data_IF_847206288958
#
_entry.id   IF_847206288958
#
_cell.length_a   1.000
_cell.length_b   1.000
_cell.length_c   1.000
_cell.angle_alpha   90.00
_cell.angle_beta   90.00
_cell.angle_gamma   90.00
#
_symmetry.space_group_name_H-M   'P 1'
#
loop_
_entity.id
_entity.type
_entity.pdbx_description
1 polymer ?
#
# COMPACT_ATOMS: atom_id res chain seq x y z
N UNK A 1 -6.88 9.95 17.37
CA UNK A 1 -7.40 8.73 17.42
C UNK A 1 -7.21 8.19 16.03
N UNK A 2 -7.11 9.11 14.99
CA UNK A 2 -6.54 8.46 13.20
C UNK A 2 -5.21 7.88 13.34
N UNK A 3 -4.53 7.97 14.08
CA UNK A 3 -3.14 7.59 14.41
C UNK A 3 -3.01 6.25 15.09
N UNK A 4 -3.70 5.67 15.82
CA UNK A 4 -3.71 4.36 16.33
C UNK A 4 -3.99 3.25 15.25
N UNK A 5 -4.82 3.41 14.52
CA UNK A 5 -5.50 2.34 13.95
C UNK A 5 -4.38 1.72 12.44
N UNK A 6 -3.77 3.63 12.32
CA UNK A 6 -2.33 3.31 10.88
C UNK A 6 -1.32 1.79 11.42
N UNK A 7 -0.94 2.32 12.65
CA UNK A 7 -0.14 1.37 13.57
C UNK A 7 -0.65 0.31 13.75
N UNK A 8 -1.54 -0.10 13.92
CA UNK A 8 -2.42 -1.80 14.47
C UNK A 8 -2.15 -2.66 12.92
N UNK A 9 -2.43 -1.66 11.69
CA UNK A 9 -2.40 -2.52 10.84
C UNK A 9 -0.53 -2.75 10.42
N UNK A 10 0.27 -1.67 10.51
CA UNK A 10 1.74 -1.83 10.58
C UNK A 10 2.22 -3.18 11.70
N UNK A 11 1.16 -3.25 12.38
CA UNK A 11 2.03 -3.89 13.69
C UNK A 11 1.73 -5.66 12.93
N UNK A 12 0.67 -5.58 13.00
CA UNK A 12 -0.18 -7.13 12.66
C UNK A 12 0.68 -7.91 11.37
N UNK A 13 1.31 -7.20 10.64
CA UNK A 13 1.55 -7.49 9.32
C UNK A 13 2.77 -8.14 9.53
N UNK A 14 3.81 -7.68 10.85
CA UNK A 14 5.03 -8.38 11.01
C UNK A 14 5.11 -9.79 11.13
N UNK A 15 4.16 -10.19 11.25
CA UNK A 15 3.93 -11.83 11.70
C UNK A 15 4.46 -12.53 10.42
N UNK A 16 4.51 -12.08 8.98
CA UNK A 16 4.55 -13.22 7.63
C UNK A 16 5.97 -13.91 8.08
N UNK A 17 6.03 -15.41 7.67
CA UNK A 17 7.03 -16.19 7.21
C UNK A 17 8.18 -16.25 6.58
N UNK A 18 8.96 -17.44 6.59
CA UNK A 18 10.16 -17.26 5.73
C UNK A 18 9.78 -17.60 4.22
N UNK A 19 9.73 -17.23 3.49
CA UNK A 19 10.48 -17.12 1.63
C UNK A 19 10.94 -16.12 1.26
N UNK A 20 12.21 -16.37 0.70
CA UNK A 20 13.39 -15.27 0.08
C UNK A 20 13.07 -15.62 -1.53
N UNK A 21 12.69 -14.49 -2.07
CA UNK A 21 12.64 -13.97 -3.57
C UNK A 21 13.91 -12.78 -3.36
N UNK A 22 14.45 -13.20 -4.52
CA UNK A 22 15.54 -11.07 -4.71
C UNK A 22 14.45 -10.23 -5.20
N UNK A 23 13.85 -11.24 -6.47
CA UNK A 23 12.87 -10.54 -7.09
C UNK A 23 11.49 -9.75 -6.69
N UNK A 24 10.96 -8.90 -6.79
CA UNK A 24 9.88 -8.23 -6.05
C UNK A 24 8.97 -8.12 -7.56
N UNK A 25 8.19 -8.86 -7.59
CA UNK A 25 7.20 -8.86 -8.96
C UNK A 25 5.78 -8.09 -8.93
N UNK A 26 5.24 -6.72 -9.09
CA UNK A 26 4.17 -5.76 -8.79
C UNK A 26 3.62 -6.33 -9.45
N UNK A 27 2.01 -5.89 -8.96
CA UNK A 27 0.59 -6.02 -9.44
C UNK A 27 0.41 -6.00 -10.63
N UNK A 28 1.31 -5.08 -11.53
CA UNK A 28 1.38 -5.36 -13.59
C UNK A 28 2.66 -6.13 -14.10
N UNK A 29 2.88 -7.04 -12.96
CA UNK A 29 4.01 -7.50 -13.77
C UNK A 29 5.01 -7.29 -13.95
N UNK A 30 5.48 -5.90 -13.52
CA UNK A 30 7.03 -5.37 -13.39
C UNK A 30 7.79 -5.85 -12.21
N UNK A 31 9.13 -6.45 -12.68
CA UNK A 31 9.94 -6.97 -11.51
C UNK A 31 10.63 -6.02 -11.34
N UNK A 32 11.20 -5.63 -9.40
CA UNK A 32 12.17 -4.94 -9.17
C UNK A 32 13.04 -6.06 -8.59
N UNK A 33 14.63 -5.93 -9.17
CA UNK A 33 15.58 -6.84 -8.78
C UNK A 33 16.49 -6.20 -7.39
N UNK A 34 15.58 -6.66 -6.36
CA UNK A 34 16.68 -5.61 -5.59
C UNK A 34 17.67 -6.34 -4.61
N UNK A 35 18.39 -6.59 -5.61
CA UNK A 35 19.58 -7.62 -5.19
C UNK A 35 19.58 -8.50 -4.36
N UNK A 36 20.49 -9.54 -4.50
CA UNK A 36 20.90 -10.42 -3.11
C UNK A 36 20.72 -9.78 -1.69
N UNK A 37 20.95 -8.85 -1.51
CA UNK A 37 20.96 -8.38 -0.31
C UNK A 37 19.68 -8.10 0.09
N UNK A 38 18.80 -7.82 -0.11
CA UNK A 38 16.91 -7.62 -0.02
C UNK A 38 16.39 -9.01 -0.16
N UNK A 39 15.99 -9.62 0.84
CA UNK A 39 14.78 -10.45 1.05
C UNK A 39 13.42 -10.46 1.34
N UNK A 40 12.63 -10.61 -0.19
CA UNK A 40 11.38 -10.18 -0.60
C UNK A 40 10.65 -11.60 0.00
N UNK A 41 9.38 -11.11 1.16
CA UNK A 41 8.58 -12.30 1.36
C UNK A 41 7.19 -11.68 0.47
N UNK A 42 6.77 -12.84 -0.10
CA UNK A 42 5.35 -12.10 -0.90
C UNK A 42 4.12 -13.01 0.58
N UNK A 43 3.79 -11.54 1.03
CA UNK A 43 2.65 -11.55 2.11
C UNK A 43 1.06 -12.40 1.67
N UNK A 44 0.51 -12.43 0.10
CA UNK A 44 -0.34 -13.48 -0.37
C UNK A 44 -0.41 -14.95 0.51
N UNK A 45 0.70 -15.46 0.64
CA UNK A 45 1.02 -16.62 1.30
C UNK A 45 0.76 -17.05 3.42
N UNK A 46 0.64 -15.59 3.81
CA UNK A 46 0.32 -15.30 4.96
C UNK A 46 -1.12 -15.75 6.00
N UNK A 47 -0.85 -16.46 6.95
CA UNK A 47 -2.35 -16.51 7.65
C UNK A 47 -3.11 -15.41 7.76
N UNK A 48 -2.41 -13.75 7.89
CA UNK A 48 -2.96 -12.97 8.17
C UNK A 48 -3.72 -12.29 6.87
N UNK A 49 -2.86 -12.00 5.09
CA UNK A 49 -3.59 -12.24 4.16
C UNK A 49 -4.60 -13.28 3.96
N UNK A 50 -4.40 -14.42 4.09
CA UNK A 50 -5.39 -15.69 3.86
C UNK A 50 -6.60 -14.94 4.46
N UNK A 51 -6.44 -14.94 5.85
CA UNK A 51 -8.43 -14.49 6.28
C UNK A 51 -8.36 -13.14 5.99
N UNK A 52 -7.85 -12.18 5.59
CA UNK A 52 -8.34 -11.14 5.16
C UNK A 52 -8.85 -11.20 3.80
N UNK A 53 -8.87 -12.04 3.08
CA UNK A 53 -9.01 -12.79 1.63
C UNK A 53 -10.28 -13.42 1.58
N UNK A 54 -10.09 -14.40 2.62
CA UNK A 54 -11.46 -15.10 3.14
C UNK A 54 -12.82 -14.04 3.41
N UNK A 55 -12.54 -13.31 4.54
CA UNK A 55 -12.99 -12.26 5.55
C UNK A 55 -13.51 -11.10 4.35
N UNK A 56 -13.12 -10.73 3.33
CA UNK A 56 -13.76 -10.03 2.65
C UNK A 56 -15.14 -10.49 1.61
N UNK A 57 -15.10 -11.41 1.36
CA UNK A 57 -15.71 -12.26 0.91
C UNK A 57 -17.39 -12.49 1.26
N UNK A 58 -17.35 -12.53 2.91
CA UNK A 58 -18.56 -12.32 3.84
C UNK A 58 -19.25 -11.84 3.63
N UNK A 59 -20.81 -11.54 3.31
CA UNK A 59 -21.96 -10.81 3.26
C UNK A 59 -22.15 -10.02 4.17
N UNK A 60 -21.59 -9.94 5.43
CA UNK A 60 -21.56 -9.41 6.89
C UNK A 60 -20.32 -8.45 6.48
N UNK A 61 -18.93 -8.82 6.15
CA UNK A 61 -18.14 -7.46 5.93
C UNK A 61 -18.65 -6.65 4.73
N UNK A 62 -19.13 -7.17 3.29
CA UNK A 62 -19.98 -6.31 2.77
C UNK A 62 -20.83 -5.31 2.47
N UNK A 63 -21.54 -5.65 3.86
CA UNK A 63 -22.50 -5.20 4.52
C UNK A 63 -21.57 -3.73 5.61
N UNK A 64 -20.85 -4.20 6.18
CA UNK A 64 -20.14 -3.59 6.94
C UNK A 64 -19.50 -2.41 6.18
N UNK A 65 -18.37 -2.83 4.90
CA UNK A 65 -17.56 -1.89 4.22
C UNK A 65 -18.94 -0.95 3.19
N UNK A 66 -20.04 -1.56 2.90
CA UNK A 66 -21.24 -0.91 2.45
C UNK A 66 -21.81 0.37 3.26
N UNK A 67 -22.04 0.12 4.90
CA UNK A 67 -22.46 1.00 5.69
C UNK A 67 -21.25 1.83 5.97
N UNK A 68 -20.12 1.47 6.37
CA UNK A 68 -18.90 2.20 6.16
C UNK A 68 -18.85 3.24 5.16
N UNK A 69 -19.04 2.87 3.93
CA UNK A 69 -19.43 4.31 2.57
C UNK A 69 -20.08 5.38 2.88
N UNK A 70 -21.57 4.51 3.15
CA UNK A 70 -22.66 5.40 3.78
C UNK A 70 -22.41 6.32 4.87
N UNK A 71 -21.62 6.00 5.64
CA UNK A 71 -21.69 7.06 6.69
C UNK A 71 -20.49 7.87 6.54
N UNK A 72 -19.46 7.57 5.57
CA UNK A 72 -18.36 8.63 5.06
C UNK A 72 -19.04 9.47 3.76
N UNK A 73 -20.15 9.27 3.79
CA UNK A 73 -20.69 10.53 2.73
C UNK A 73 -21.01 9.95 1.44
N UNK A 74 -20.78 8.99 1.00
CA UNK A 74 -21.04 8.15 -0.22
C UNK A 74 -22.72 7.91 -0.38
N UNK A 75 -23.56 8.72 -1.03
CA UNK A 75 -24.58 8.10 -1.08
C UNK A 75 -25.63 8.06 -2.29
N UNK A 76 -24.76 7.90 -3.54
CA UNK A 76 -24.71 7.64 -4.71
C UNK A 76 -23.98 6.59 -4.87
N UNK A 77 -24.93 5.72 -5.71
CA UNK A 77 -23.69 4.14 -6.37
C UNK A 77 -23.31 3.75 -5.19
N UNK A 78 -23.66 3.47 -4.27
CA UNK A 78 -23.09 2.80 -3.15
C UNK A 78 -22.32 0.65 -2.89
N UNK A 79 -23.24 0.96 -3.80
CA UNK A 79 -22.77 -0.68 -4.50
C UNK A 79 -21.84 -0.90 -5.26
N UNK A 80 -21.42 -0.13 -6.24
CA UNK A 80 -20.67 -0.11 -7.21
C UNK A 80 -19.28 0.14 -6.63
N UNK A 81 -19.58 1.66 -5.23
CA UNK A 81 -18.35 1.86 -4.47
C UNK A 81 -17.90 0.58 -3.67
N UNK A 82 -18.72 0.23 -3.19
CA UNK A 82 -18.61 -1.49 -2.11
C UNK A 82 -17.90 -2.67 -3.53
N UNK A 83 -18.23 -2.60 -4.31
CA UNK A 83 -17.44 -3.74 -5.26
C UNK A 83 -16.13 -2.84 -5.31
N UNK A 84 -16.02 -1.94 -5.67
CA UNK A 84 -14.80 -0.93 -6.08
C UNK A 84 -13.79 -1.37 -5.07
N UNK A 85 -14.15 -0.89 -3.74
CA UNK A 85 -13.33 -0.97 -2.69
C UNK A 85 -12.53 -2.17 -2.29
N UNK A 86 -14.11 -3.50 -2.78
CA UNK A 86 -13.39 -4.70 -2.24
C UNK A 86 -12.68 -4.96 -3.31
N UNK A 87 -12.60 -4.93 -4.67
CA UNK A 87 -11.92 -5.50 -5.83
C UNK A 87 -10.53 -4.78 -5.46
N UNK A 88 -10.13 -3.47 -4.76
CA UNK A 88 -8.85 -3.08 -5.27
C UNK A 88 -8.26 -3.39 -3.18
N UNK A 89 -9.02 -3.92 -2.34
CA UNK A 89 -8.49 -4.79 -1.28
C UNK A 89 -8.28 -6.15 -1.73
N UNK A 90 -8.92 -6.51 -2.68
CA UNK A 90 -8.25 -7.94 -2.95
C UNK A 90 -6.93 -8.24 -3.66
N UNK A 91 -7.03 -7.16 -4.60
CA UNK A 91 -5.68 -7.17 -5.47
C UNK A 91 -4.89 -6.15 -5.07
N UNK A 92 -4.38 -5.99 -3.99
CA UNK A 92 -3.31 -5.21 -2.97
C UNK A 92 -2.47 -6.34 -2.65
N UNK A 93 -1.14 -6.38 -3.09
CA UNK A 93 -0.43 -6.89 -2.89
C UNK A 93 0.74 -6.62 -1.97
N UNK A 94 0.76 -7.40 -0.51
CA UNK A 94 1.66 -6.53 0.60
C UNK A 94 3.06 -8.01 0.22
N UNK A 95 3.71 -7.17 0.30
CA UNK A 95 5.50 -7.73 0.97
C UNK A 95 6.10 -7.47 2.27
N UNK A 96 7.18 -8.03 2.67
CA UNK A 96 7.57 -7.52 3.49
C UNK A 96 9.34 -7.65 3.17
N UNK A 97 9.57 -6.60 3.12
CA UNK A 97 11.12 -6.42 3.09
C UNK A 97 12.19 -6.61 4.08
N UNK A 98 13.51 -7.32 3.85
CA UNK A 98 14.08 -7.56 4.90
C UNK A 98 15.71 -7.57 4.96
N UNK A 99 16.29 -7.00 5.67
CA UNK A 99 18.18 -7.40 5.23
C UNK A 99 18.16 -8.29 5.09
N UNK A 100 19.21 -8.79 4.23
CA UNK A 100 19.74 -10.08 4.26
C UNK A 100 21.90 -9.83 4.75
N UNK A 101 21.69 -9.47 5.79
CA UNK A 101 22.90 -9.35 6.27
C UNK A 101 22.86 -10.23 7.62
N UNK A 102 24.13 -10.43 8.00
CA UNK A 102 24.51 -10.94 9.75
C UNK A 102 24.58 -9.97 10.35
N UNK A 103 24.91 -9.03 10.28
CA UNK A 103 25.20 -7.81 11.79
C UNK A 103 23.83 -7.03 11.76
N UNK A 104 23.15 -6.69 10.61
CA UNK A 104 21.63 -5.71 10.89
C UNK A 104 20.76 -6.20 10.70
N UNK A 105 19.55 -6.45 11.62
CA UNK A 105 18.34 -6.70 11.08
C UNK A 105 17.14 -5.60 10.71
N UNK A 106 17.01 -5.00 9.04
CA UNK A 106 16.15 -4.39 8.85
C UNK A 106 15.07 -5.16 8.52
N UNK A 107 13.99 -4.14 8.93
CA UNK A 107 12.79 -4.71 7.84
C UNK A 107 11.41 -3.32 7.19
N UNK A 108 10.95 -3.94 6.09
CA UNK A 108 9.64 -2.66 6.29
C UNK A 108 9.02 -3.23 5.52
N UNK A 109 7.54 -2.81 5.26
CA UNK A 109 6.41 -3.33 4.40
C UNK A 109 6.34 -2.42 3.14
N UNK A 110 6.12 -3.13 1.73
CA UNK A 110 5.56 -2.70 0.83
C UNK A 110 4.14 -3.42 0.56
N UNK A 111 3.52 -2.32 -0.27
CA UNK A 111 1.82 -2.29 0.37
C UNK A 111 1.70 -1.88 -1.34
N UNK A 112 1.12 -2.92 -1.95
CA UNK A 112 1.32 -2.67 -3.51
C UNK A 112 -0.51 -2.78 -4.54
N UNK A 113 -1.08 -1.78 -4.89
CA UNK A 113 -1.94 -1.40 -5.43
C UNK A 113 -2.41 -1.14 -7.42
N UNK A 114 -2.85 -2.15 -8.25
CA UNK A 114 -2.90 -2.26 -9.27
C UNK A 114 -4.86 -0.93 -9.75
N UNK A 115 -4.39 0.28 -10.33
CA UNK A 115 -5.79 0.74 -10.13
C UNK A 115 -6.14 0.79 -12.11
N UNK A 116 -6.85 0.42 -12.22
CA UNK A 116 -7.46 0.18 -14.05
C UNK A 116 -7.54 1.98 -14.08
N UNK A 117 -7.65 2.20 -15.49
CA UNK A 117 -7.87 4.14 -15.87
C UNK A 117 -9.16 4.31 -15.53
N UNK A 118 -10.10 3.15 -15.67
CA UNK A 118 -11.38 3.00 -15.62
C UNK A 118 -11.42 3.73 -14.31
N UNK A 119 -10.88 3.03 -13.15
CA UNK A 119 -11.79 2.88 -12.00
C UNK A 119 -10.59 4.50 -10.46
N UNK A 120 -10.21 4.56 -11.55
CA UNK A 120 -9.52 6.25 -11.08
C UNK A 120 -9.96 7.34 -10.56
N UNK A 121 -11.42 7.80 -12.01
CA UNK A 121 -12.10 8.73 -11.21
C UNK A 121 -13.09 8.64 -10.78
N UNK A 122 -13.48 6.87 -10.56
CA UNK A 122 -14.35 6.59 -9.24
C UNK A 122 -13.87 6.66 -8.00
N UNK A 123 -12.45 6.48 -7.80
CA UNK A 123 -11.54 6.32 -6.10
C UNK A 123 -11.18 7.72 -5.81
N UNK A 124 -11.27 8.65 -7.23
CA UNK A 124 -11.02 10.15 -6.69
C UNK A 124 -12.39 10.63 -6.04
N UNK A 125 -13.40 10.17 -6.52
CA UNK A 125 -14.89 10.31 -6.15
C UNK A 125 -15.10 9.97 -5.18
N UNK A 126 -14.78 8.56 -4.55
CA UNK A 126 -14.95 7.95 -3.23
C UNK A 126 -14.06 8.91 -2.43
N UNK A 127 -12.38 9.79 -2.91
CA UNK A 127 -11.36 10.41 -2.01
C UNK A 127 -12.25 11.67 -1.36
N UNK A 128 -12.98 12.00 -2.53
CA UNK A 128 -13.67 13.32 -1.64
C UNK A 128 -14.78 13.65 -0.97
N UNK A 129 -15.39 12.38 -1.22
CA UNK A 129 -16.58 11.82 -0.60
C UNK A 129 -16.38 11.71 0.77
N UNK A 130 -15.10 10.34 1.26
CA UNK A 130 -14.81 10.17 2.52
C UNK A 130 -14.26 11.32 2.94
N UNK A 131 -13.67 12.59 2.57
CA UNK A 131 -12.95 13.52 3.09
C UNK A 131 -14.00 14.39 4.26
N UNK A 132 -15.15 13.98 3.72
CA UNK A 132 -16.30 14.43 4.65
C UNK A 132 -16.03 13.86 6.03
N UNK A 133 -16.78 14.69 7.16
CA UNK A 133 -16.64 14.25 8.40
C UNK A 133 -17.93 13.98 8.52
N UNK A 134 -17.75 12.37 9.66
CA UNK A 134 -18.73 11.75 9.91
C UNK A 134 -18.68 11.29 11.33
N UNK A 135 -19.89 11.40 12.34
CA UNK A 135 -19.46 11.24 13.81
C UNK A 135 -20.03 9.67 13.61
N UNK A 136 -20.49 8.90 12.77
CA UNK A 136 -20.33 7.35 13.52
C UNK A 136 -19.36 6.23 12.30
N UNK A 137 -18.13 6.47 12.55
CA UNK A 137 -17.28 5.42 11.94
C UNK A 137 -16.72 4.76 12.45
N UNK A 138 -16.81 2.84 12.24
CA UNK A 138 -16.63 1.83 13.40
C UNK A 138 -15.13 1.48 12.84
N UNK A 139 -14.41 0.39 13.60
CA UNK A 139 -13.08 0.28 13.02
C UNK A 139 -12.89 0.08 11.45
N UNK A 140 -13.94 -0.82 11.08
CA UNK A 140 -13.54 -1.27 9.30
C UNK A 140 -13.51 0.45 8.72
N UNK A 141 -14.60 0.88 8.79
CA UNK A 141 -14.80 1.76 8.43
C UNK A 141 -13.38 2.80 8.55
N UNK A 142 -13.10 3.10 9.42
CA UNK A 142 -11.48 4.01 9.69
C UNK A 142 -10.50 3.10 8.84
N UNK A 143 -10.20 2.12 9.13
CA UNK A 143 -9.59 1.40 8.30
C UNK A 143 -10.07 1.25 6.58
N UNK A 144 -10.79 1.38 6.24
CA UNK A 144 -11.26 1.88 4.90
C UNK A 144 -10.89 2.87 4.27
N UNK A 145 -11.52 3.97 4.96
CA UNK A 145 -11.72 5.60 4.65
C UNK A 145 -9.67 6.28 4.68
N UNK A 146 -8.89 5.31 5.59
CA UNK A 146 -7.51 5.28 5.42
C UNK A 146 -7.08 4.80 4.51
N UNK A 147 -7.29 3.55 3.89
CA UNK A 147 -6.82 2.60 2.62
C UNK A 147 -7.07 3.27 2.01
N UNK A 148 -8.16 4.02 1.38
CA UNK A 148 -8.24 4.40 -0.24
C UNK A 148 -7.46 6.28 0.40
N UNK A 149 -7.75 6.63 1.02
CA UNK A 149 -7.65 8.29 1.44
C UNK A 149 -5.61 8.13 1.10
N UNK A 150 -5.34 7.26 0.99
CA UNK A 150 -3.80 7.19 0.90
C UNK A 150 -3.42 6.94 -0.03
N UNK A 151 -4.02 6.23 -1.38
CA UNK A 151 -4.04 6.11 -2.31
C UNK A 151 -3.14 7.19 -3.18
N UNK A 152 -2.19 7.90 -3.53
CA UNK A 152 -1.62 8.58 -4.18
C UNK A 152 -2.27 8.69 -5.84
N UNK A 153 -3.50 9.09 -5.76
CA UNK A 153 -3.55 9.37 -7.29
C UNK A 153 -3.96 10.63 -8.24
N UNK A 154 -3.35 11.55 -7.21
CA UNK A 154 -3.37 13.20 -7.98
C UNK A 154 -1.84 12.97 -8.46
N UNK A 155 -1.13 12.16 -9.34
CA UNK A 155 -0.02 12.25 -9.79
C UNK A 155 0.03 13.57 -10.87
N UNK A 156 0.91 14.14 -10.99
CA UNK A 156 1.72 15.15 -11.61
C UNK A 156 2.62 14.69 -12.98
N UNK A 157 2.33 14.95 -13.93
CA UNK A 157 3.14 14.05 -15.07
C UNK A 157 4.40 14.52 -15.03
N UNK A 158 4.24 15.51 -14.85
CA UNK A 158 6.05 16.50 -15.10
C UNK A 158 6.87 15.81 -14.05
N UNK A 159 6.67 14.87 -13.11
CA UNK A 159 7.63 14.31 -11.81
C UNK A 159 7.46 13.17 -12.37
N UNK A 160 7.52 12.43 -13.50
CA UNK A 160 7.54 11.83 -13.94
C UNK A 160 9.11 10.93 -14.65
N UNK A 161 9.78 9.88 -13.98
CA UNK A 161 11.01 9.42 -14.59
C UNK A 161 11.00 8.20 -15.35
N UNK A 162 12.07 8.14 -16.38
CA UNK A 162 11.77 6.94 -17.08
C UNK A 162 12.86 6.06 -16.37
N UNK A 163 12.59 4.51 -16.03
CA UNK A 163 13.65 3.47 -15.93
C UNK A 163 14.43 3.08 -17.41
N UNK A 164 15.60 2.53 -17.35
CA UNK A 164 16.26 1.86 -18.43
C UNK A 164 16.11 1.26 -19.43
N UNK A 165 14.45 0.48 -19.13
CA UNK A 165 13.67 -0.11 -20.28
C UNK A 165 12.68 0.46 -20.55
N UNK A 166 12.54 2.04 -20.37
CA UNK A 166 11.26 3.36 -20.86
C UNK A 166 10.25 2.71 -19.76
N UNK A 167 10.00 2.39 -18.83
CA UNK A 167 9.03 2.20 -18.11
C UNK A 167 8.58 3.29 -16.94
N UNK A 168 7.79 4.24 -17.50
CA UNK A 168 7.40 5.76 -16.48
C UNK A 168 7.24 5.19 -15.02
N UNK A 169 7.91 5.91 -13.86
CA UNK A 169 7.55 6.01 -12.91
C UNK A 169 7.60 7.21 -12.29
N UNK A 170 7.13 7.56 -10.99
CA UNK A 170 7.30 8.67 -9.81
C UNK A 170 7.53 8.01 -8.05
N UNK A 171 8.36 8.92 -7.64
CA UNK A 171 8.99 8.50 -6.61
C UNK A 171 8.84 9.61 -5.68
N UNK A 172 8.27 9.56 -4.62
CA UNK A 172 7.56 10.61 -3.32
C UNK A 172 7.99 10.16 -1.38
N UNK A 173 9.56 10.24 -1.02
CA UNK A 173 10.01 10.60 0.00
C UNK A 173 8.65 10.91 1.11
N UNK A 174 8.07 10.75 2.08
CA UNK A 174 7.84 11.09 3.40
C UNK A 174 8.55 10.90 4.79
N UNK A 175 8.94 11.66 5.24
CA UNK A 175 9.52 11.67 6.48
C UNK A 175 8.53 11.67 7.81
N UNK A 176 8.53 11.10 8.83
CA UNK A 176 7.62 11.76 10.09
C UNK A 176 7.89 11.29 11.45
N UNK A 177 7.60 11.62 12.22
CA UNK A 177 8.27 11.25 13.59
C UNK A 177 6.60 11.09 14.11
N UNK A 178 6.98 9.80 14.94
CA UNK A 178 5.66 9.37 15.71
C UNK A 178 5.92 9.61 16.82
N UNK A 179 5.24 10.60 17.92
CA UNK A 179 5.44 10.70 19.24
C UNK A 179 4.11 10.38 20.02
N UNK A 180 4.07 8.89 21.25
CA UNK A 180 2.86 9.41 22.33
C UNK A 180 3.53 8.84 23.55
N UNK A 181 3.07 8.99 24.57
CA UNK A 181 3.37 8.69 25.89
C UNK A 181 4.19 7.43 25.73
N UNK A 182 3.96 6.67 25.46
CA UNK A 182 4.55 5.09 25.52
C UNK A 182 5.39 4.77 24.45
N UNK A 183 5.91 5.42 23.03
CA UNK A 183 6.14 5.22 21.93
C UNK A 183 6.57 6.14 21.22
N UNK A 184 7.90 6.00 21.02
CA UNK A 184 8.96 7.07 19.80
C UNK A 184 9.20 6.23 18.97
N UNK A 185 8.61 6.53 17.68
CA UNK A 185 9.37 6.05 16.36
C UNK A 185 9.75 6.68 15.13
N UNK A 186 10.54 6.86 14.55
CA UNK A 186 10.35 7.43 12.89
C UNK A 186 10.07 6.94 12.13
N UNK A 187 9.36 7.25 11.31
CA UNK A 187 8.54 6.46 10.40
C UNK A 187 9.25 7.41 8.86
N UNK A 188 9.51 6.24 8.08
CA UNK A 188 10.13 6.80 6.77
C UNK A 188 8.81 5.99 5.57
N UNK A 189 8.11 6.39 4.60
CA UNK A 189 7.58 6.37 3.61
C UNK A 189 8.01 6.69 2.08
N UNK A 190 8.00 5.78 1.56
CA UNK A 190 8.19 5.80 0.23
C UNK A 190 7.18 5.56 -0.56
N UNK A 191 6.74 6.91 -1.50
CA UNK A 191 5.52 6.08 -2.50
C UNK A 191 5.85 5.92 -3.98
N UNK A 192 5.67 5.10 -4.71
CA UNK A 192 6.14 4.91 -5.87
C UNK A 192 5.13 4.50 -6.40
N UNK A 193 5.35 5.18 -7.54
CA UNK A 193 3.53 4.93 -9.07
C UNK A 193 4.68 4.64 -10.09
N UNK A 194 4.20 3.45 -10.44
CA UNK A 194 4.28 2.62 -12.22
C UNK A 194 3.44 3.07 -12.80
N UNK A 195 3.62 4.22 -14.03
CA UNK A 195 2.37 4.18 -15.20
C UNK A 195 2.52 3.16 -16.12
N UNK A 196 1.40 2.08 -16.33
CA UNK A 196 0.87 1.62 -17.33
C UNK A 196 0.11 1.85 -18.20
N UNK A 197 -0.42 1.03 -19.48
CA UNK A 197 -1.39 1.68 -20.69
C UNK A 197 -2.73 1.57 -19.95
N UNK A 198 -3.31 0.39 -19.27
CA UNK A 198 -4.14 0.13 -19.09
C UNK A 198 -4.48 1.09 -17.21
N UNK A 199 -3.32 1.45 -16.54
CA UNK A 199 -3.40 1.46 -15.20
C UNK A 199 -2.50 2.00 -14.83
N UNK A 200 -2.05 2.13 -13.19
CA UNK A 200 -1.11 2.58 -12.69
C UNK A 200 -1.03 1.40 -11.22
N UNK A 201 -0.01 1.53 -11.10
CA UNK A 201 0.45 0.26 -9.59
C UNK A 201 1.24 1.68 -8.72
N UNK A 202 0.48 1.70 -7.77
CA UNK A 202 0.36 2.69 -6.30
C UNK A 202 1.09 1.74 -5.24
N UNK A 203 2.16 2.10 -5.30
CA UNK A 203 3.24 1.41 -4.19
C UNK A 203 3.27 1.98 -2.71
N UNK A 204 3.13 1.71 -1.78
CA UNK A 204 3.59 2.32 -0.48
C UNK A 204 4.23 1.29 0.49
N UNK A 205 5.66 2.00 0.45
CA UNK A 205 6.84 1.19 1.36
C UNK A 205 6.97 2.23 2.84
N UNK A 206 6.74 1.48 4.01
CA UNK A 206 6.89 1.94 5.07
C UNK A 206 8.27 1.21 5.96
N UNK A 207 8.77 2.00 6.30
CA UNK A 207 10.00 1.50 7.50
C UNK A 207 10.14 2.29 8.45
N UNK A 208 11.60 2.43 9.12
CA UNK A 208 11.87 3.04 10.45
C UNK A 208 12.84 4.16 9.07
N UNK A 209 12.95 5.20 9.89
CA UNK A 209 14.10 5.87 8.96
C UNK A 209 15.51 5.44 9.04
N UNK A 210 16.20 4.80 10.21
CA UNK A 210 17.34 4.01 10.20
C UNK A 210 17.08 2.83 9.46
N UNK A 211 16.13 1.74 8.91
CA UNK A 211 16.14 0.83 7.82
C UNK A 211 16.24 1.60 6.57
N UNK A 212 15.37 2.67 6.13
CA UNK A 212 15.25 3.31 5.01
C UNK A 212 16.55 3.72 4.45
N UNK A 213 17.70 3.94 5.54
CA UNK A 213 18.88 3.93 4.85
C UNK A 213 19.54 2.77 4.14
N UNK A 214 19.10 2.09 4.38
CA UNK A 214 19.82 0.41 4.13
C UNK A 214 18.94 -0.05 3.18
N UNK A 215 17.70 -0.07 2.56
CA UNK A 215 17.10 -0.56 1.68
C UNK A 215 16.68 0.61 0.28
N UNK A 216 16.93 1.90 0.63
CA UNK A 216 16.57 3.04 -0.70
C UNK A 216 17.66 2.92 -1.33
N UNK A 217 19.12 3.08 -1.58
CA UNK A 217 19.74 2.67 -2.44
C UNK A 217 19.19 1.39 -3.42
N UNK A 218 18.69 0.23 -2.85
CA UNK A 218 18.29 -0.72 -3.49
C UNK A 218 17.17 -0.76 -4.03
N UNK A 219 16.08 -0.14 -3.87
CA UNK A 219 14.83 0.16 -4.37
C UNK A 219 15.28 1.57 -5.53
N UNK A 220 15.80 2.43 -5.02
CA UNK A 220 16.54 3.56 -6.53
C UNK A 220 17.00 2.49 -7.38
N UNK A 221 18.05 1.60 -7.06
CA UNK A 221 18.57 0.93 -8.61
C UNK A 221 17.81 -0.09 -8.73
N UNK A 222 16.43 -0.58 -8.22
CA UNK A 222 15.44 -1.43 -9.13
C UNK A 222 14.88 -0.77 -10.08
N UNK A 223 14.15 0.34 -9.30
CA UNK A 223 13.39 1.39 -10.66
C UNK A 223 14.16 1.36 -11.54
N UNK A 224 15.38 2.02 -11.86
CA UNK A 224 16.38 2.21 -13.01
C UNK A 224 15.94 1.20 -13.88
N UNK A 225 16.60 0.01 -13.15
CA UNK A 225 17.08 -1.20 -13.68
C UNK A 225 15.16 -2.15 -13.79
N UNK A 226 14.20 -1.50 -13.62
CA UNK A 226 13.13 -2.31 -13.76
C UNK A 226 12.59 -2.53 -14.95
N UNK A 227 12.28 -4.34 -15.22
CA UNK A 227 11.84 -4.82 -17.01
C UNK A 227 10.23 -5.45 -16.49
N UNK A 228 9.75 -5.85 -17.34
CA UNK A 228 8.29 -6.29 -17.43
C UNK A 228 8.17 -7.27 -18.40
#
# INVERSE_FOLDING_TARGET
>A
MKKIITSAILIAMMTCGIANAEKLQLPQGETLDLSEKVGVYDAENSFTVKTIRKEIDKKETQEKIKESLLNSGVTTNVEEATNTVTNIIKNTRIYQLRSNTKENYYQGILVSVYVKNSDKTKLKQLQENLAKESENIDLVGIAIKSYIKNIPLDIKEKDMKKSEKGIEYTEKETKADFENADFSSDLYTDTIIIKGKEGSTYSVFNTTQVAAKYFRPFIEQALRGMEK
#
